data_IF_452093559753
#
_entry.id   IF_452093559753
#
_cell.length_a   1.000
_cell.length_b   1.000
_cell.length_c   1.000
_cell.angle_alpha   90.00
_cell.angle_beta   90.00
_cell.angle_gamma   90.00
#
_symmetry.space_group_name_H-M   'P 1'
#
loop_
_entity.id
_entity.type
_entity.pdbx_description
1 polymer ?
#
# COMPACT_ATOMS: atom_id res chain seq x y z
N UNK A 1 50.62 -7.23 43.68
CA UNK A 1 49.55 -7.79 44.00
C UNK A 1 48.23 -7.60 43.55
N UNK A 2 47.55 -7.15 42.86
CA UNK A 2 46.25 -6.14 43.69
C UNK A 2 45.40 -6.94 43.67
N UNK A 3 44.61 -7.62 44.91
CA UNK A 3 43.80 -8.29 45.21
C UNK A 3 42.06 -7.93 45.43
N UNK A 4 41.60 -8.12 44.01
CA UNK A 4 40.36 -7.84 43.66
C UNK A 4 39.11 -8.25 45.10
N UNK A 5 38.64 -7.45 46.20
CA UNK A 5 38.28 -7.74 46.85
C UNK A 5 36.90 -8.31 46.40
N UNK A 6 36.60 -10.10 46.67
CA UNK A 6 35.84 -10.80 46.19
C UNK A 6 34.28 -10.27 46.91
N UNK A 7 33.67 -9.41 47.82
CA UNK A 7 32.55 -9.11 48.43
C UNK A 7 32.17 -7.51 47.83
N UNK A 8 32.73 -7.03 46.53
CA UNK A 8 32.35 -6.12 45.95
C UNK A 8 30.86 -6.65 45.06
N UNK A 9 29.71 -5.69 45.38
CA UNK A 9 28.42 -6.78 44.42
C UNK A 9 29.04 -6.41 42.81
N UNK A 10 28.92 -7.17 42.26
CA UNK A 10 29.01 -6.97 40.71
C UNK A 10 27.91 -5.73 40.36
N UNK A 11 28.55 -4.65 39.33
CA UNK A 11 28.18 -3.93 38.79
C UNK A 11 26.87 -4.36 38.24
N UNK A 12 25.37 -3.69 38.23
CA UNK A 12 24.57 -4.60 37.45
C UNK A 12 24.74 -3.35 36.22
N UNK A 13 24.46 -4.50 35.06
CA UNK A 13 25.10 -3.74 33.58
C UNK A 13 23.75 -2.78 33.61
N UNK A 14 23.98 -1.89 33.19
CA UNK A 14 23.15 -0.48 32.28
C UNK A 14 22.36 -1.40 31.43
N UNK A 15 21.01 -1.43 31.79
CA UNK A 15 19.97 -1.85 30.81
C UNK A 15 20.00 -1.54 29.10
N UNK A 16 20.30 -2.39 28.18
CA UNK A 16 20.36 -1.80 26.98
C UNK A 16 19.07 -0.79 26.52
N UNK A 17 19.47 0.51 26.09
CA UNK A 17 18.18 1.87 26.27
C UNK A 17 16.75 1.06 25.70
N UNK A 18 15.85 0.60 26.18
CA UNK A 18 14.61 -0.04 25.85
C UNK A 18 13.71 1.11 25.90
N UNK A 19 14.57 1.86 25.46
CA UNK A 19 13.53 3.34 25.64
C UNK A 19 11.94 3.28 25.19
N UNK A 20 11.42 2.93 26.82
CA UNK A 20 9.99 2.61 26.68
C UNK A 20 9.47 3.40 26.24
N UNK A 21 8.88 3.89 24.99
CA UNK A 21 8.12 4.56 24.31
C UNK A 21 6.79 4.23 24.78
N UNK A 22 6.41 4.90 25.17
CA UNK A 22 4.94 5.09 26.11
C UNK A 22 3.77 5.23 24.82
N UNK A 23 4.20 4.98 24.04
CA UNK A 23 3.22 5.14 22.58
C UNK A 23 1.94 4.16 23.15
N UNK A 24 0.81 4.12 22.60
CA UNK A 24 -0.35 3.49 22.20
C UNK A 24 0.22 2.96 21.08
N UNK A 25 -0.07 1.04 21.57
CA UNK A 25 0.44 -0.06 20.77
C UNK A 25 -1.05 -0.45 20.08
N UNK A 26 -0.58 -0.33 18.49
CA UNK A 26 -1.76 -1.23 18.28
C UNK A 26 -1.55 -3.00 18.18
N UNK A 27 -2.08 -3.53 18.23
CA UNK A 27 -2.27 -5.06 18.23
C UNK A 27 -1.93 -5.33 16.93
N UNK A 28 -1.25 -6.28 16.90
CA UNK A 28 -0.36 -7.11 15.39
C UNK A 28 -1.57 -8.04 15.02
N UNK A 29 -2.88 -8.57 15.27
CA UNK A 29 -3.66 -9.12 14.82
C UNK A 29 -4.49 -8.34 14.31
N UNK A 30 -5.00 -7.27 14.61
CA UNK A 30 -5.75 -5.97 14.33
C UNK A 30 -5.09 -5.66 13.00
N UNK A 31 -4.25 -5.40 12.97
CA UNK A 31 -3.37 -4.72 11.62
C UNK A 31 -3.48 -6.09 10.42
N UNK A 32 -2.85 -7.36 10.82
CA UNK A 32 -3.37 -8.50 10.26
C UNK A 32 -4.39 -8.64 9.66
N UNK A 33 -5.51 -8.58 10.40
CA UNK A 33 -6.87 -8.74 10.10
C UNK A 33 -7.30 -7.89 8.72
N UNK A 34 -7.02 -6.45 9.40
CA UNK A 34 -7.27 -5.49 8.00
C UNK A 34 -6.25 -5.81 6.85
N UNK A 35 -5.64 -6.12 6.56
CA UNK A 35 -4.58 -6.77 5.42
C UNK A 35 -5.45 -7.61 4.80
N UNK A 36 -5.67 -8.42 5.66
CA UNK A 36 -6.34 -9.87 5.10
C UNK A 36 -7.55 -9.86 4.34
N UNK A 37 -8.35 -8.59 4.93
CA UNK A 37 -9.84 -8.24 4.28
C UNK A 37 -9.25 -7.52 3.39
N UNK A 38 -8.38 -6.59 3.01
CA UNK A 38 -8.37 -6.29 2.07
C UNK A 38 -7.42 -6.43 1.06
N UNK A 39 -6.67 -7.89 1.03
CA UNK A 39 -6.43 -8.55 -0.19
C UNK A 39 -7.73 -9.99 -0.33
N UNK A 40 -8.63 -10.28 0.61
CA UNK A 40 -9.51 -10.53 0.08
C UNK A 40 -10.82 -10.52 -0.31
N UNK A 41 -10.89 -9.03 -0.18
CA UNK A 41 -12.01 -7.95 -0.78
C UNK A 41 -11.95 -8.33 -2.66
N UNK A 42 -12.73 -9.33 -2.78
CA UNK A 42 -12.63 -9.32 -4.41
C UNK A 42 -12.71 -7.82 -5.38
N UNK A 43 -11.67 -7.70 -6.54
CA UNK A 43 -11.69 -6.82 -6.94
C UNK A 43 -13.04 -6.56 -7.56
N UNK A 44 -13.73 -5.11 -6.84
CA UNK A 44 -15.42 -4.89 -7.38
C UNK A 44 -14.67 -4.74 -9.01
N UNK A 45 -15.61 -5.76 -9.72
CA UNK A 45 -15.70 -5.56 -11.06
C UNK A 45 -15.63 -4.78 -11.85
N UNK A 46 -14.88 -3.74 -12.27
CA UNK A 46 -14.73 -3.04 -13.04
C UNK A 46 -15.83 -2.42 -13.71
N UNK A 47 -16.77 -1.04 -13.66
CA UNK A 47 -17.67 -1.43 -14.33
C UNK A 47 -17.12 -1.64 -15.74
N UNK A 48 -18.43 -2.33 -16.14
CA UNK A 48 -17.80 -2.54 -17.32
C UNK A 48 -18.27 -1.27 -18.32
N UNK A 49 -17.60 -0.68 -18.76
CA UNK A 49 -17.13 0.39 -19.89
C UNK A 49 -18.63 0.66 -20.68
N UNK A 50 -19.38 1.64 -20.26
CA UNK A 50 -20.63 1.60 -21.44
C UNK A 50 -20.17 1.92 -23.10
N UNK A 51 -20.38 1.25 -23.50
CA UNK A 51 -20.04 1.34 -25.29
C UNK A 51 -20.65 2.57 -25.55
N UNK A 52 -19.55 4.12 -25.13
CA UNK A 52 -19.36 4.92 -25.49
C UNK A 52 -19.17 4.76 -27.86
N UNK A 53 -19.93 5.79 -28.27
CA UNK A 53 -19.99 5.81 -29.30
C UNK A 53 -18.33 5.99 -29.39
N UNK A 54 -17.99 5.47 -30.90
CA UNK A 54 -16.73 5.79 -31.52
C UNK A 54 -16.24 6.31 -32.12
N UNK A 55 -14.98 7.26 -32.12
CA UNK A 55 -15.16 8.55 -33.04
C UNK A 55 -14.38 7.41 -34.27
N UNK A 56 -15.05 7.88 -35.28
CA UNK A 56 -14.87 7.39 -36.50
C UNK A 56 -14.27 8.97 -37.56
N UNK A 57 -13.28 8.77 -38.00
CA UNK A 57 -12.57 9.66 -39.48
C UNK A 57 -13.15 9.48 -40.52
N UNK A 58 -14.12 10.59 -41.40
CA UNK A 58 -14.07 10.32 -42.26
C UNK A 58 -13.38 11.01 -43.48
N UNK A 59 -13.35 10.04 -44.87
CA UNK A 59 -12.31 10.57 -45.85
C UNK A 59 -13.52 10.90 -46.67
N UNK A 60 -12.77 12.22 -47.78
CA UNK A 60 -13.39 12.19 -49.18
C UNK A 60 -12.89 11.34 -50.07
N UNK A 61 -13.68 11.46 -51.58
CA UNK A 61 -13.83 10.75 -52.55
C UNK A 61 -12.45 10.66 -52.89
N UNK A 62 -11.47 11.11 -52.43
CA UNK A 62 -9.73 11.66 -52.65
C UNK A 62 -9.05 11.00 -51.48
N UNK A 63 -9.61 10.31 -50.29
CA UNK A 63 -9.02 9.34 -49.27
C UNK A 63 -8.25 10.68 -48.60
N UNK A 64 -8.65 12.00 -48.28
CA UNK A 64 -8.42 13.20 -47.11
C UNK A 64 -9.13 13.10 -46.19
N UNK A 65 -8.41 13.01 -45.27
CA UNK A 65 -9.31 12.93 -44.01
C UNK A 65 -9.87 14.37 -43.45
N UNK A 66 -11.77 14.06 -44.06
CA UNK A 66 -12.29 15.44 -43.27
C UNK A 66 -12.55 15.91 -41.81
N UNK A 67 -13.45 14.91 -41.08
CA UNK A 67 -13.85 15.70 -39.85
C UNK A 67 -13.95 13.84 -38.86
N UNK A 68 -13.92 14.09 -37.76
CA UNK A 68 -14.62 13.22 -36.86
C UNK A 68 -15.96 13.55 -36.28
N UNK A 69 -16.70 11.91 -37.03
CA UNK A 69 -18.30 11.94 -36.45
C UNK A 69 -18.03 10.94 -35.12
N UNK A 70 -18.91 10.89 -34.50
CA UNK A 70 -19.20 9.84 -32.93
C UNK A 70 -20.37 8.89 -33.61
N UNK A 71 -20.02 7.78 -33.77
CA UNK A 71 -20.93 6.59 -33.99
C UNK A 71 -21.69 6.41 -32.71
N UNK A 72 -23.18 6.45 -33.24
CA UNK A 72 -23.85 5.83 -31.50
C UNK A 72 -23.34 3.81 -31.85
N UNK A 73 -23.64 3.93 -31.08
CA UNK A 73 -23.33 1.79 -30.84
C UNK A 73 -24.26 1.21 -30.80
#
# INVERSE_FOLDING_TARGET
MSGRDASAPLAKPEPWHLEKSSGERTYVNDVVETLEQRRHAKPVKAPTASKKGRKKLIYDDFGEPLRWVWSDS
#
